data_IF_833766556371
#
_entry.id   IF_833766556371
#
_cell.length_a   1.000
_cell.length_b   1.000
_cell.length_c   1.000
_cell.angle_alpha   90.00
_cell.angle_beta   90.00
_cell.angle_gamma   90.00
#
_symmetry.space_group_name_H-M   'P 1'
#
loop_
_entity.id
_entity.type
_entity.pdbx_description
1 polymer ?
#
# COMPACT_ATOMS: atom_id res chain seq x y z
N UNK A 1 -5.54 19.94 18.01
CA UNK A 1 -5.82 18.98 16.81
C UNK A 1 -7.42 18.94 17.96
N UNK A 2 -8.13 18.88 16.89
CA UNK A 2 -9.63 18.35 17.29
C UNK A 2 -9.86 17.11 17.58
N UNK A 3 -10.78 16.48 18.72
CA UNK A 3 -10.48 15.44 19.57
C UNK A 3 -11.27 14.54 18.65
N UNK A 4 -11.95 14.83 17.54
CA UNK A 4 -12.62 14.45 16.56
C UNK A 4 -11.63 13.70 15.15
N UNK A 5 -10.51 13.98 15.19
CA UNK A 5 -9.07 13.58 14.47
C UNK A 5 -8.68 12.78 14.82
N UNK A 6 -8.25 12.18 16.29
CA UNK A 6 -7.58 11.25 17.29
C UNK A 6 -8.60 10.53 17.65
N UNK A 7 -10.39 10.62 17.27
CA UNK A 7 -10.83 9.27 17.42
C UNK A 7 -11.30 8.80 15.86
N UNK A 8 -11.10 9.28 15.04
CA UNK A 8 -11.56 8.54 13.41
C UNK A 8 -10.10 7.78 13.38
N UNK A 9 -9.26 8.40 13.91
CA UNK A 9 -7.29 7.81 13.60
C UNK A 9 -7.56 6.64 14.66
N UNK A 10 -8.21 6.34 15.95
CA UNK A 10 -7.36 5.36 16.66
C UNK A 10 -9.09 4.36 16.32
N UNK A 11 -9.95 4.69 15.64
CA UNK A 11 -11.02 3.45 15.15
C UNK A 11 -10.70 2.92 14.28
N UNK A 12 -10.07 3.68 13.20
CA UNK A 12 -8.83 3.25 11.89
C UNK A 12 -8.21 2.36 12.38
N UNK A 13 -7.06 2.31 13.14
CA UNK A 13 -6.32 1.19 13.66
C UNK A 13 -6.87 0.28 13.76
N UNK A 14 -7.63 0.43 14.91
CA UNK A 14 -8.68 -0.73 15.64
C UNK A 14 -9.12 -1.40 14.65
N UNK A 15 -9.89 -1.29 13.75
CA UNK A 15 -10.68 -2.07 12.43
C UNK A 15 -9.43 -2.58 11.87
N UNK A 16 -8.78 -2.23 11.42
CA UNK A 16 -7.35 -2.64 10.64
C UNK A 16 -6.82 -3.97 11.48
N UNK A 17 -6.62 -3.78 12.96
CA UNK A 17 -6.40 -4.85 13.60
C UNK A 17 -7.41 -5.79 13.50
N UNK A 18 -8.29 -5.61 14.24
CA UNK A 18 -9.67 -6.83 14.07
C UNK A 18 -9.33 -7.27 12.40
N UNK A 19 -9.63 -6.49 11.54
CA UNK A 19 -9.42 -7.58 10.37
C UNK A 19 -8.12 -8.56 10.34
N UNK A 20 -7.21 -8.13 10.80
CA UNK A 20 -5.34 -8.43 10.38
C UNK A 20 -5.56 -9.60 11.49
N UNK A 21 -6.10 -10.00 12.79
CA UNK A 21 -6.14 -10.66 13.48
C UNK A 21 -7.64 -11.89 12.94
N UNK A 22 -8.20 -11.43 12.65
CA UNK A 22 -9.32 -12.43 11.06
C UNK A 22 -8.62 -13.33 11.02
N UNK A 23 -8.02 -12.30 9.88
CA UNK A 23 -7.51 -13.32 8.24
C UNK A 23 -6.32 -13.97 9.08
N UNK A 24 -5.58 -13.91 10.32
CA UNK A 24 -4.64 -14.42 10.78
C UNK A 24 -5.03 -15.32 11.40
N UNK A 25 -6.16 -15.87 11.66
CA UNK A 25 -6.94 -17.01 12.72
C UNK A 25 -7.43 -17.65 11.50
N UNK A 26 -7.59 -17.30 9.93
CA UNK A 26 -7.92 -18.23 8.84
C UNK A 26 -7.16 -18.92 7.75
N UNK A 27 -5.54 -18.10 8.70
CA UNK A 27 -4.47 -18.64 7.65
C UNK A 27 -3.56 -20.35 8.21
N UNK A 28 -4.13 -21.01 7.98
CA UNK A 28 -3.40 -21.94 8.77
C UNK A 28 -2.35 -22.93 7.82
N UNK A 29 -1.98 -22.46 6.88
CA UNK A 29 -1.00 -23.35 5.79
C UNK A 29 0.02 -22.25 5.09
N UNK A 30 0.81 -22.96 4.93
CA UNK A 30 2.10 -22.21 4.26
C UNK A 30 1.30 -21.05 2.98
N UNK A 31 0.86 -22.23 1.80
CA UNK A 31 0.17 -21.40 0.74
C UNK A 31 -0.80 -20.84 0.87
N UNK A 32 -1.38 -20.33 1.71
CA UNK A 32 -3.12 -19.93 1.94
C UNK A 32 -1.88 -18.01 2.65
N UNK A 33 -0.72 -18.86 3.70
CA UNK A 33 0.16 -17.43 4.05
C UNK A 33 0.77 -16.83 2.61
N UNK A 34 1.71 -17.24 1.80
CA UNK A 34 1.88 -16.76 1.14
C UNK A 34 1.22 -16.01 -0.44
N UNK A 35 0.43 -16.85 -0.63
CA UNK A 35 -0.23 -16.57 -2.25
C UNK A 35 -1.74 -16.38 -1.91
N UNK A 36 -2.51 -16.09 -0.88
CA UNK A 36 -3.28 -16.19 -0.24
C UNK A 36 -4.09 -17.44 -0.55
N UNK A 37 -3.61 -18.58 -1.10
CA UNK A 37 -4.33 -19.63 -1.34
C UNK A 37 -4.69 -20.05 -2.99
N UNK A 38 -4.11 -19.12 -3.85
CA UNK A 38 -4.32 -18.41 -5.66
C UNK A 38 -5.46 -18.38 -5.91
N UNK A 39 -6.50 -18.25 -5.03
CA UNK A 39 -8.14 -18.12 -4.79
C UNK A 39 -8.46 -17.00 -4.94
N UNK A 40 -7.58 -15.79 -4.43
CA UNK A 40 -7.77 -13.96 -4.75
C UNK A 40 -7.87 -13.80 -5.94
N UNK A 41 -8.63 -13.00 -6.43
CA UNK A 41 -9.02 -12.35 -7.51
C UNK A 41 -8.14 -11.65 -8.58
N UNK A 42 -8.27 -11.42 -9.44
CA UNK A 42 -6.90 -10.31 -9.92
C UNK A 42 -7.05 -8.89 -9.66
N UNK A 43 -8.26 -8.00 -9.65
CA UNK A 43 -8.61 -7.35 -8.52
C UNK A 43 -8.16 -6.94 -7.08
N UNK A 44 -8.52 -7.50 -6.47
CA UNK A 44 -7.82 -7.97 -5.22
C UNK A 44 -6.48 -7.80 -5.00
N UNK A 45 -5.75 -8.85 -5.59
CA UNK A 45 -3.98 -9.08 -6.19
C UNK A 45 -3.65 -7.76 -6.63
N UNK A 46 -4.37 -6.73 -7.61
CA UNK A 46 -3.70 -5.89 -8.30
C UNK A 46 -3.80 -4.44 -6.97
N UNK A 47 -5.09 -4.49 -6.83
CA UNK A 47 -4.96 -3.53 -5.35
C UNK A 47 -4.26 -3.56 -4.57
N UNK A 48 -4.24 -5.26 -3.76
CA UNK A 48 -3.15 -5.31 -2.94
C UNK A 48 -1.59 -5.12 -3.51
N UNK A 49 -1.00 -5.00 -4.19
CA UNK A 49 0.24 -4.95 -4.68
C UNK A 49 0.14 -3.36 -4.90
N UNK A 50 -0.53 -2.50 -5.44
CA UNK A 50 -0.81 -1.25 -5.35
C UNK A 50 -0.72 -0.10 -4.11
N UNK A 51 -0.93 -1.09 -2.82
CA UNK A 51 -1.63 -0.95 -1.78
C UNK A 51 0.33 -0.87 -1.02
N UNK A 52 0.79 -1.85 -1.16
CA UNK A 52 2.27 -2.32 -0.85
C UNK A 52 3.34 -1.77 -1.22
N UNK A 53 2.98 -0.88 -2.64
CA UNK A 53 4.15 0.60 -3.34
C UNK A 53 4.06 1.55 -2.96
N UNK A 54 2.83 1.74 -2.23
CA UNK A 54 3.07 3.45 -1.97
C UNK A 54 3.45 3.33 -0.12
N UNK A 55 4.16 4.18 -0.42
CA UNK A 55 4.65 4.86 0.84
C UNK A 55 4.06 6.08 1.36
N UNK A 56 4.78 6.60 2.35
CA UNK A 56 4.48 8.00 2.96
C UNK A 56 5.06 9.11 1.76
N UNK A 57 6.15 8.57 1.05
CA UNK A 57 6.95 9.34 0.33
C UNK A 57 6.40 10.16 -0.48
N UNK A 58 5.60 8.72 -1.13
CA UNK A 58 4.27 8.86 -1.98
C UNK A 58 2.95 10.23 -2.00
N UNK A 59 3.06 9.82 -0.85
CA UNK A 59 1.83 10.78 0.07
C UNK A 59 2.12 12.44 0.16
N UNK A 60 3.39 12.28 1.28
CA UNK A 60 3.77 13.99 1.19
C UNK A 60 5.67 14.30 0.82
N UNK A 61 6.11 13.08 1.07
CA UNK A 61 7.51 13.53 0.40
C UNK A 61 7.57 14.16 -1.26
N UNK A 62 6.50 13.67 -2.46
CA UNK A 62 7.10 13.75 -3.11
C UNK A 62 5.80 15.17 -3.83
N UNK A 63 4.74 15.57 -3.34
CA UNK A 63 4.51 16.74 -3.02
C UNK A 63 5.07 17.84 -2.65
N UNK A 64 5.94 17.30 -1.05
CA UNK A 64 6.75 18.62 -0.92
C UNK A 64 7.73 18.96 -1.99
N UNK A 65 8.59 17.71 -1.94
CA UNK A 65 9.81 18.24 -3.14
C UNK A 65 9.24 19.18 -4.20
N UNK A 66 8.06 18.81 -5.12
CA UNK A 66 7.56 19.42 -6.14
C UNK A 66 7.41 20.50 -5.85
N UNK A 67 6.68 21.02 -4.47
CA UNK A 67 6.58 22.17 -4.21
C UNK A 67 7.99 23.12 -4.01
N UNK A 68 8.95 22.68 -3.10
CA UNK A 68 10.15 23.05 -2.92
C UNK A 68 11.13 23.46 -4.27
N UNK A 69 11.15 22.41 -4.96
CA UNK A 69 11.76 22.35 -6.56
C UNK A 69 11.80 22.11 -7.73
N UNK A 70 9.63 22.18 -7.71
CA UNK A 70 9.39 23.05 -8.83
C UNK A 70 8.74 21.60 -9.84
N UNK A 71 8.81 21.50 -11.01
CA UNK A 71 8.19 20.67 -11.95
C UNK A 71 9.66 20.07 -12.30
N UNK A 72 10.62 20.18 -11.61
CA UNK A 72 11.65 18.93 -11.89
C UNK A 72 11.84 17.94 -11.38
N UNK A 73 11.51 18.03 -10.08
CA UNK A 73 11.10 16.91 -9.14
C UNK A 73 10.17 15.94 -9.62
N UNK A 74 9.66 15.92 -10.90
CA UNK A 74 8.49 15.03 -11.18
C UNK A 74 9.08 13.74 -11.70
N UNK A 75 10.63 14.31 -12.25
CA UNK A 75 11.42 13.17 -12.63
C UNK A 75 11.84 11.85 -11.58
N UNK A 76 11.42 11.93 -10.31
CA UNK A 76 11.77 11.12 -9.37
C UNK A 76 10.50 9.77 -9.21
N UNK A 77 9.06 10.53 -9.36
CA UNK A 77 7.99 9.90 -9.44
C UNK A 77 7.50 9.37 -10.59
N UNK A 78 7.89 9.89 -11.68
CA UNK A 78 7.57 9.21 -13.07
C UNK A 78 7.76 8.11 -13.15
N UNK A 79 9.52 7.50 -12.86
CA UNK A 79 9.65 6.01 -13.09
C UNK A 79 9.71 5.11 -11.93
N UNK A 80 9.78 5.66 -10.66
CA UNK A 80 8.92 4.64 -9.72
C UNK A 80 7.55 4.11 -10.28
N UNK A 81 6.60 4.67 -10.74
CA UNK A 81 5.72 3.93 -11.28
C UNK A 81 5.67 3.03 -12.24
N UNK A 82 6.46 3.02 -13.33
CA UNK A 82 6.63 2.32 -14.60
C UNK A 82 8.30 1.30 -14.43
N UNK A 83 8.88 1.67 -13.49
CA UNK A 83 9.99 0.60 -13.29
C UNK A 83 9.38 -0.41 -12.48
N UNK A 84 8.43 0.03 -11.12
CA UNK A 84 8.36 -0.81 -10.11
C UNK A 84 6.63 -2.06 -11.09
N UNK A 85 5.82 -1.49 -12.21
CA UNK A 85 5.36 -2.23 -12.60
C UNK A 85 6.09 -3.15 -13.11
N UNK A 86 6.88 -2.84 -14.26
CA UNK A 86 7.58 -3.46 -15.23
C UNK A 86 8.42 -4.70 -14.46
N UNK A 87 9.27 -4.23 -12.71
CA UNK A 87 9.75 -5.19 -12.23
C UNK A 87 9.02 -6.48 -11.98
N UNK A 88 7.94 -6.48 -11.32
CA UNK A 88 6.77 -6.73 -10.75
C UNK A 88 6.57 -7.56 -12.10
N UNK A 89 6.24 -7.70 -13.47
CA UNK A 89 6.13 -8.19 -14.98
C UNK A 89 6.85 -9.18 -14.99
N UNK A 90 8.26 -8.59 -15.00
CA UNK A 90 9.52 -9.19 -15.14
C UNK A 90 9.88 -10.92 -14.22
N UNK A 91 9.80 -10.02 -12.95
CA UNK A 91 10.50 -11.29 -11.77
C UNK A 91 8.84 -12.10 -11.26
N UNK A 92 7.79 -11.54 -11.83
CA UNK A 92 6.78 -12.33 -11.18
C UNK A 92 6.45 -13.62 -11.93
#
# INVERSE_FOLDING_TARGET
MNGTIAIVGVLYFIACAGIATWAARRTTTSGAFFVAGRGVGVWVMAIAAMASSLSGFAFIGGPGLLYARGLGAVYIILPAAITGTLTAWVLG
#
